data_IF_095599700852
#
_entry.id   IF_095599700852
#
_cell.length_a   1.000
_cell.length_b   1.000
_cell.length_c   1.000
_cell.angle_alpha   90.00
_cell.angle_beta   90.00
_cell.angle_gamma   90.00
#
_symmetry.space_group_name_H-M   'P 1'
#
loop_
_entity.id
_entity.type
_entity.pdbx_description
1 polymer ?
#
# COMPACT_ATOMS: atom_id res chain seq x y z
N UNK A 1 -33.47 5.47 -50.10
CA UNK A 1 -32.56 5.70 -48.99
C UNK A 1 -31.47 4.83 -49.42
N UNK A 2 -30.38 5.80 -49.30
CA UNK A 2 -29.21 5.53 -49.46
C UNK A 2 -27.89 5.08 -49.03
N UNK A 3 -27.72 3.52 -49.37
CA UNK A 3 -27.20 2.65 -48.61
C UNK A 3 -25.67 2.90 -48.17
N UNK A 4 -25.05 3.87 -48.99
CA UNK A 4 -23.89 4.65 -48.75
C UNK A 4 -23.52 5.34 -47.87
N UNK A 5 -25.27 6.05 -47.23
CA UNK A 5 -25.03 6.82 -46.42
C UNK A 5 -25.62 6.10 -44.88
N UNK A 6 -26.32 4.80 -44.91
CA UNK A 6 -26.66 3.81 -44.00
C UNK A 6 -24.96 3.24 -43.75
N UNK A 7 -24.31 3.04 -44.56
CA UNK A 7 -23.00 2.38 -44.18
C UNK A 7 -21.82 2.92 -43.63
N UNK A 8 -22.21 4.65 -44.26
CA UNK A 8 -20.70 5.34 -43.68
C UNK A 8 -21.47 5.52 -42.18
N UNK A 9 -22.83 5.76 -42.11
CA UNK A 9 -23.13 6.33 -40.56
C UNK A 9 -23.02 5.11 -39.66
N UNK A 10 -23.30 3.70 -40.04
CA UNK A 10 -23.02 2.85 -39.30
C UNK A 10 -21.33 2.52 -38.98
N UNK A 11 -20.27 2.98 -40.02
CA UNK A 11 -19.05 2.83 -39.94
C UNK A 11 -18.65 3.66 -38.49
N UNK A 12 -19.31 5.39 -38.69
CA UNK A 12 -19.28 6.24 -37.69
C UNK A 12 -19.75 6.02 -36.51
N UNK A 13 -20.58 5.39 -36.54
CA UNK A 13 -21.33 5.00 -35.03
C UNK A 13 -20.28 3.98 -34.63
N UNK A 14 -19.91 2.92 -35.33
CA UNK A 14 -19.06 1.88 -34.74
C UNK A 14 -17.58 2.51 -33.94
N UNK A 15 -16.79 3.35 -35.13
CA UNK A 15 -15.51 4.46 -34.74
C UNK A 15 -16.30 5.32 -33.73
N UNK A 16 -16.94 6.08 -33.48
CA UNK A 16 -17.14 6.60 -32.72
C UNK A 16 -17.49 5.90 -30.96
N UNK A 17 -18.33 4.74 -30.93
CA UNK A 17 -18.52 3.80 -29.84
C UNK A 17 -17.03 2.80 -29.44
N UNK A 18 -16.25 2.75 -30.69
CA UNK A 18 -14.85 2.07 -30.08
C UNK A 18 -14.26 3.55 -29.22
N UNK A 19 -13.86 4.46 -29.63
CA UNK A 19 -13.19 5.80 -29.54
C UNK A 19 -14.13 6.12 -28.03
N UNK A 20 -15.08 6.03 -27.75
CA UNK A 20 -15.58 6.76 -26.53
C UNK A 20 -15.14 5.71 -25.72
N UNK A 21 -15.34 3.98 -25.99
CA UNK A 21 -14.92 3.09 -25.42
C UNK A 21 -13.44 2.99 -24.69
N UNK A 22 -12.65 2.97 -25.75
CA UNK A 22 -11.26 3.64 -25.49
C UNK A 22 -11.00 4.41 -24.21
N UNK A 23 -11.51 6.06 -24.56
CA UNK A 23 -11.39 7.20 -23.37
C UNK A 23 -11.79 6.70 -22.58
N UNK A 24 -13.02 6.11 -22.56
CA UNK A 24 -13.65 5.43 -20.86
C UNK A 24 -12.50 4.78 -19.93
N UNK A 25 -11.70 3.76 -20.87
CA UNK A 25 -10.63 3.03 -20.17
C UNK A 25 -9.58 3.03 -19.95
N UNK A 26 -9.36 4.31 -21.10
CA UNK A 26 -7.81 5.22 -21.00
C UNK A 26 -8.08 6.37 -19.11
N UNK A 27 -9.22 6.78 -19.58
CA UNK A 27 -10.01 7.71 -18.56
C UNK A 27 -9.86 7.31 -17.30
N UNK A 28 -10.14 5.86 -16.88
CA UNK A 28 -10.33 4.46 -15.55
C UNK A 28 -9.18 4.16 -15.31
N UNK A 29 -7.56 4.51 -16.25
CA UNK A 29 -6.32 3.90 -15.55
C UNK A 29 -5.97 5.60 -15.58
N UNK A 30 -6.14 6.38 -16.06
CA UNK A 30 -5.63 7.79 -16.09
C UNK A 30 -5.86 9.07 -15.17
N UNK A 31 -7.49 8.20 -13.94
CA UNK A 31 -8.14 9.43 -12.93
C UNK A 31 -7.25 9.03 -11.58
N UNK A 32 -5.73 8.55 -11.37
CA UNK A 32 -5.15 8.59 -10.26
C UNK A 32 -4.79 9.80 -10.41
N UNK A 33 -5.11 11.02 -10.12
CA UNK A 33 -3.98 12.41 -9.77
C UNK A 33 -2.90 11.71 -8.99
N UNK A 34 -1.71 11.96 -9.87
CA UNK A 34 -0.42 11.20 -8.74
C UNK A 34 -0.27 11.54 -7.13
N UNK A 35 -0.72 11.55 -6.10
CA UNK A 35 -1.16 12.33 -5.02
C UNK A 35 0.99 13.41 -4.56
N UNK A 36 0.24 14.22 -3.68
CA UNK A 36 1.26 15.52 -3.82
C UNK A 36 2.52 14.74 -2.95
N UNK A 37 1.67 13.65 -1.67
CA UNK A 37 2.94 13.00 -0.87
C UNK A 37 2.74 11.37 -1.51
N UNK A 38 4.32 10.72 -1.75
CA UNK A 38 4.60 9.67 -2.20
C UNK A 38 5.78 9.14 -0.93
N UNK A 39 5.89 7.97 -1.25
CA UNK A 39 7.05 7.49 -1.05
C UNK A 39 7.32 6.73 -2.07
N UNK A 40 8.64 6.79 -2.37
CA UNK A 40 9.46 6.05 -3.65
C UNK A 40 9.50 4.54 -2.83
N UNK A 41 10.74 4.26 -1.95
CA UNK A 41 11.17 2.79 -1.20
C UNK A 41 10.73 3.71 0.21
N UNK A 42 9.97 2.69 1.02
CA UNK A 42 10.33 2.57 2.25
C UNK A 42 11.04 1.17 3.12
N UNK A 43 12.10 1.27 3.59
CA UNK A 43 12.99 -0.29 4.08
C UNK A 43 12.95 -0.10 5.21
N UNK A 44 12.41 -1.20 5.65
CA UNK A 44 12.26 -1.52 7.27
C UNK A 44 13.85 -2.46 7.61
N UNK A 45 14.53 -2.16 8.86
CA UNK A 45 15.36 -3.03 9.25
C UNK A 45 14.99 -2.83 10.91
N UNK A 46 14.19 -4.55 11.03
CA UNK A 46 13.77 -4.63 12.23
C UNK A 46 14.80 -5.46 13.16
N UNK A 47 15.03 -5.29 14.86
CA UNK A 47 15.50 -6.12 15.22
C UNK A 47 15.16 -6.42 16.61
N UNK A 48 14.47 -8.16 16.85
CA UNK A 48 13.95 -8.35 17.27
C UNK A 48 14.59 -8.60 18.98
N UNK A 49 14.37 -8.06 20.08
CA UNK A 49 14.93 -7.90 21.53
C UNK A 49 14.53 -9.42 21.83
N UNK A 50 15.59 -9.56 23.03
CA UNK A 50 15.20 -10.58 24.12
C UNK A 50 13.76 -10.29 24.52
N UNK A 51 13.84 -9.23 24.74
CA UNK A 51 12.49 -9.05 25.97
C UNK A 51 10.90 -8.35 25.19
N UNK A 52 11.32 -9.14 24.00
CA UNK A 52 10.06 -9.28 22.48
C UNK A 52 10.05 -7.72 21.98
N UNK A 53 10.66 -7.05 22.35
CA UNK A 53 10.32 -5.61 21.62
C UNK A 53 11.49 -5.16 20.35
N UNK A 54 10.77 -4.19 19.74
CA UNK A 54 11.24 -4.25 18.25
C UNK A 54 12.08 -3.11 18.50
N UNK A 55 13.48 -3.40 17.89
CA UNK A 55 14.03 -1.88 17.02
C UNK A 55 14.18 -1.86 16.18
N UNK A 56 13.05 -0.61 15.55
CA UNK A 56 12.86 -0.50 14.11
C UNK A 56 13.67 0.85 13.90
N UNK A 57 14.35 0.67 12.48
CA UNK A 57 14.64 1.57 11.96
C UNK A 57 13.90 1.92 10.46
N UNK A 58 13.23 3.02 9.92
CA UNK A 58 12.90 3.17 8.56
C UNK A 58 13.58 4.25 7.89
N UNK A 59 14.22 3.60 6.44
CA UNK A 59 14.67 3.89 5.67
C UNK A 59 13.25 4.81 4.83
N UNK A 60 13.76 6.14 4.69
CA UNK A 60 12.83 6.58 3.79
C UNK A 60 12.78 7.04 2.80
N UNK A 61 12.55 6.89 1.65
CA UNK A 61 12.65 8.30 0.65
C UNK A 61 11.11 8.20 -0.40
N UNK A 62 10.89 9.94 -0.24
CA UNK A 62 9.75 10.69 0.08
C UNK A 62 10.11 11.27 -1.22
N UNK A 63 8.30 11.86 -2.42
CA UNK A 63 8.49 12.48 -2.79
C UNK A 63 7.50 13.31 -2.64
N UNK A 64 7.85 14.53 -2.69
CA UNK A 64 6.92 16.26 -2.35
C UNK A 64 6.52 17.07 -3.96
N UNK A 65 5.38 16.94 -4.08
CA UNK A 65 5.16 17.82 -4.97
C UNK A 65 4.53 19.05 -4.54
N UNK A 66 4.62 20.12 -5.32
CA UNK A 66 4.38 21.34 -5.43
C UNK A 66 2.96 21.46 -5.05
N UNK A 67 2.33 21.98 -4.41
CA UNK A 67 0.49 21.54 -3.83
C UNK A 67 0.16 22.94 -3.36
N UNK A 68 0.99 24.39 -3.73
CA UNK A 68 0.45 25.64 -3.65
C UNK A 68 1.12 26.21 -2.17
N UNK A 69 1.71 25.21 -1.54
CA UNK A 69 1.93 25.59 -0.18
C UNK A 69 3.28 24.83 0.18
N UNK A 70 3.96 25.20 1.20
CA UNK A 70 5.32 24.34 1.83
C UNK A 70 4.51 23.78 2.16
N UNK A 71 5.83 22.27 2.50
CA UNK A 71 5.72 21.19 2.91
C UNK A 71 6.84 21.77 4.27
N UNK A 72 6.69 21.34 5.55
CA UNK A 72 7.29 22.09 6.98
C UNK A 72 7.32 20.85 7.96
N UNK A 73 6.44 20.24 7.65
CA UNK A 73 6.23 18.82 8.94
C UNK A 73 5.74 17.38 8.10
N UNK A 74 6.74 16.30 8.55
CA UNK A 74 5.99 14.87 8.27
C UNK A 74 5.73 14.55 9.54
N UNK A 75 4.71 13.21 9.62
CA UNK A 75 4.69 12.78 10.53
C UNK A 75 4.18 11.44 10.79
N UNK A 76 4.18 10.33 11.33
CA UNK A 76 3.69 9.28 11.39
C UNK A 76 3.05 8.97 12.55
N UNK A 77 1.45 8.19 13.00
CA UNK A 77 0.63 7.87 13.79
C UNK A 77 0.63 6.45 14.31
N UNK A 78 0.60 6.26 15.67
CA UNK A 78 0.80 5.12 16.27
C UNK A 78 -0.32 4.92 17.23
N UNK A 79 -0.74 3.68 17.08
CA UNK A 79 -1.94 3.19 18.13
C UNK A 79 -1.14 2.41 18.98
N UNK A 80 -0.83 2.87 20.25
CA UNK A 80 -0.84 1.99 21.58
C UNK A 80 -2.32 1.24 22.12
N UNK A 81 -1.85 0.14 22.13
CA UNK A 81 -3.09 -0.57 22.62
C UNK A 81 -2.45 -1.80 23.53
N UNK A 82 -3.46 -1.99 24.81
CA UNK A 82 -2.26 -2.52 26.04
C UNK A 82 -2.36 -3.90 25.83
N UNK A 83 -2.41 -4.58 24.84
CA UNK A 83 -2.65 -5.92 24.50
C UNK A 83 -1.62 -6.21 23.35
N UNK A 84 -0.94 -5.07 22.91
CA UNK A 84 -0.02 -4.87 21.59
C UNK A 84 1.17 -4.02 22.33
N UNK A 85 1.20 -2.87 20.92
CA UNK A 85 2.32 -1.63 21.83
C UNK A 85 1.96 -0.57 22.91
N UNK A 86 2.24 -1.01 23.72
CA UNK A 86 2.17 -0.36 25.00
C UNK A 86 3.15 0.86 24.81
N UNK A 87 4.34 1.17 24.72
CA UNK A 87 4.74 2.39 24.32
C UNK A 87 6.30 2.02 23.03
N UNK A 88 6.64 3.82 23.18
CA UNK A 88 7.43 3.79 21.72
C UNK A 88 8.91 4.80 23.07
N UNK A 89 9.80 4.46 22.32
CA UNK A 89 10.98 5.34 23.26
C UNK A 89 12.37 5.04 21.98
N UNK A 90 13.50 5.32 22.46
CA UNK A 90 14.09 5.64 21.86
C UNK A 90 14.26 6.14 20.38
N UNK A 91 13.72 7.17 20.33
CA UNK A 91 13.17 7.31 18.93
C UNK A 91 14.71 8.62 18.35
N UNK A 92 14.52 8.62 17.22
CA UNK A 92 15.66 9.25 16.37
C UNK A 92 15.04 9.13 15.15
N UNK A 93 15.56 10.82 14.68
CA UNK A 93 15.22 10.75 12.88
C UNK A 93 16.68 11.59 12.21
N UNK A 94 17.28 11.09 11.43
CA UNK A 94 18.33 11.62 10.73
C UNK A 94 17.56 12.24 9.15
N UNK A 95 18.22 12.96 8.80
CA UNK A 95 17.68 13.53 7.08
C UNK A 95 18.62 12.87 6.23
N UNK A 96 19.10 11.93 5.74
CA UNK A 96 19.74 11.34 5.38
C UNK A 96 20.57 12.42 3.83
N UNK A 97 19.40 12.82 3.42
CA UNK A 97 19.73 14.34 2.12
C UNK A 97 20.81 15.15 2.38
N UNK A 98 21.01 15.58 3.97
CA UNK A 98 21.64 16.86 4.23
C UNK A 98 22.49 15.87 5.46
N UNK A 99 22.48 14.73 5.54
CA UNK A 99 23.49 14.37 6.91
C UNK A 99 23.32 14.78 8.26
N UNK A 100 22.26 15.47 8.24
CA UNK A 100 21.66 15.67 9.59
C UNK A 100 21.26 15.12 10.47
N UNK A 101 21.37 14.81 11.88
CA UNK A 101 20.63 14.32 13.18
C UNK A 101 19.75 15.59 13.30
N UNK A 102 18.45 15.22 13.67
CA UNK A 102 17.15 15.87 14.45
C UNK A 102 17.15 15.68 15.60
N UNK A 103 17.22 17.15 16.70
CA UNK A 103 17.25 17.11 17.82
C UNK A 103 15.33 17.27 18.34
N UNK A 104 15.26 16.08 20.04
CA UNK A 104 13.60 16.36 19.64
C UNK A 104 13.35 18.03 20.42
N UNK A 105 12.10 18.47 19.96
CA UNK A 105 11.54 19.60 20.42
C UNK A 105 10.46 19.55 20.76
N UNK A 106 10.07 20.51 21.09
CA UNK A 106 8.24 20.98 21.33
C UNK A 106 7.64 20.76 19.92
N UNK A 107 6.17 20.09 19.75
CA UNK A 107 5.37 20.54 18.72
C UNK A 107 4.71 21.51 18.79
N UNK A 108 4.68 22.41 17.85
CA UNK A 108 4.28 23.46 16.88
C UNK A 108 3.37 23.69 15.50
N UNK A 109 2.25 24.25 15.51
CA UNK A 109 1.50 24.06 14.31
C UNK A 109 2.69 25.06 12.97
N UNK A 110 2.74 24.21 12.01
CA UNK A 110 3.15 24.90 11.11
C UNK A 110 3.04 26.32 10.29
N UNK A 111 1.18 26.76 10.40
CA UNK A 111 0.83 27.62 10.00
C UNK A 111 1.22 28.81 11.12
N UNK A 112 1.33 28.36 12.33
CA UNK A 112 1.29 29.29 13.42
C UNK A 112 2.67 30.12 13.78
N UNK A 113 3.64 29.25 12.77
CA UNK A 113 5.37 29.53 13.46
C UNK A 113 6.08 30.68 12.17
N UNK A 114 6.59 31.07 12.72
CA UNK A 114 7.39 32.41 12.00
C UNK A 114 8.69 31.75 11.70
N UNK A 115 9.63 32.36 11.12
CA UNK A 115 10.99 31.72 11.14
C UNK A 115 11.09 30.38 11.26
N UNK A 116 10.71 29.57 10.66
CA UNK A 116 10.42 28.10 10.77
C UNK A 116 11.91 27.50 10.76
N UNK A 117 12.35 27.98 10.02
CA UNK A 117 13.99 27.50 9.16
C UNK A 117 14.91 27.39 10.07
N UNK A 118 14.80 28.35 10.71
CA UNK A 118 15.88 28.90 12.04
C UNK A 118 15.57 28.07 13.60
N UNK A 119 14.27 28.26 13.64
CA UNK A 119 13.97 27.94 14.60
C UNK A 119 13.06 26.63 15.81
N UNK A 120 12.87 26.13 13.62
CA UNK A 120 11.42 24.64 13.85
C UNK A 120 12.08 23.64 13.27
N UNK A 121 12.83 23.78 11.91
CA UNK A 121 13.36 22.87 11.33
C UNK A 121 14.61 22.10 12.15
N UNK A 122 14.83 20.64 11.40
CA UNK A 122 15.80 20.08 12.28
C UNK A 122 15.54 19.51 13.60
N UNK A 123 14.01 19.70 13.73
CA UNK A 123 13.82 19.13 14.79
C UNK A 123 12.27 17.97 14.85
N UNK A 124 12.48 16.86 15.71
CA UNK A 124 11.50 16.12 15.65
C UNK A 124 10.67 15.92 17.21
N UNK A 125 9.39 15.86 17.34
CA UNK A 125 8.64 15.39 18.42
C UNK A 125 7.81 14.54 18.74
N UNK A 126 7.12 14.10 19.80
CA UNK A 126 6.05 13.26 19.99
C UNK A 126 5.07 13.71 20.87
N UNK A 127 3.82 13.24 20.53
CA UNK A 127 2.89 14.18 21.56
C UNK A 127 1.38 13.14 21.59
N UNK A 128 0.46 13.22 22.00
CA UNK A 128 -0.73 12.14 22.17
C UNK A 128 -1.69 13.17 21.67
N UNK A 129 -1.98 12.62 20.49
CA UNK A 129 -3.10 13.27 20.15
C UNK A 129 -4.85 12.14 20.08
N UNK A 130 -5.04 11.60 21.00
CA UNK A 130 -6.05 10.71 21.40
C UNK A 130 -7.21 11.64 21.13
N UNK A 131 -7.30 12.48 21.97
CA UNK A 131 -8.70 13.57 22.33
C UNK A 131 -8.49 13.97 21.26
N UNK A 132 -8.04 15.17 20.44
CA UNK A 132 -7.97 16.20 19.62
C UNK A 132 -6.66 16.53 18.55
N UNK A 133 -6.65 16.34 17.63
CA UNK A 133 -5.19 16.68 16.97
C UNK A 133 -5.27 17.67 16.56
N UNK A 134 -6.46 18.57 16.45
CA UNK A 134 -5.81 20.31 17.04
C UNK A 134 -5.20 20.55 18.13
N UNK A 135 -5.62 20.12 19.44
CA UNK A 135 -4.38 20.22 20.56
C UNK A 135 -3.63 19.01 21.34
N UNK A 136 -2.63 18.94 20.27
CA UNK A 136 -2.09 17.28 20.83
C UNK A 136 -1.04 17.88 22.16
N UNK A 137 -1.31 16.96 23.02
CA UNK A 137 -1.09 16.51 24.02
C UNK A 137 0.56 16.00 24.38
N UNK A 138 1.50 16.84 25.00
CA UNK A 138 3.01 16.39 25.46
C UNK A 138 2.64 14.72 25.72
N UNK A 139 3.78 13.87 25.23
CA UNK A 139 4.30 12.43 25.87
C UNK A 139 4.98 12.28 26.16
N UNK A 140 5.63 11.93 27.22
CA UNK A 140 7.25 11.42 28.11
C UNK A 140 6.82 9.49 27.59
N UNK A 141 7.57 9.04 26.71
CA UNK A 141 8.17 7.79 26.51
C UNK A 141 8.36 7.27 28.36
N UNK A 142 7.98 6.08 27.92
CA UNK A 142 8.42 4.98 29.56
C UNK A 142 7.54 5.93 30.71
N UNK A 143 6.69 6.56 30.97
CA UNK A 143 5.79 7.46 32.19
C UNK A 143 4.90 7.38 31.61
N UNK A 144 4.19 7.42 30.15
CA UNK A 144 2.72 7.92 29.86
C UNK A 144 2.23 6.59 28.66
N UNK A 145 3.11 5.60 28.37
CA UNK A 145 2.60 4.49 28.15
C UNK A 145 2.48 3.60 28.55
N UNK A 146 1.00 2.79 27.81
CA UNK A 146 0.29 2.03 28.56
C UNK A 146 0.34 0.86 29.47
N UNK A 147 0.27 0.77 30.33
CA UNK A 147 1.23 -0.45 32.23
C UNK A 147 -0.07 -1.22 32.25
N UNK A 148 -1.10 -1.13 32.34
CA UNK A 148 -2.58 -2.39 32.23
C UNK A 148 -3.18 -2.44 31.41
N UNK A 149 -3.71 -4.10 31.49
CA UNK A 149 -5.04 -4.49 30.96
C UNK A 149 -6.05 -4.06 30.77
N UNK A 150 -6.51 -3.28 29.82
CA UNK A 150 -7.80 -2.60 29.32
C UNK A 150 -7.56 -1.17 29.82
N UNK A 151 -6.55 -0.34 29.62
CA UNK A 151 -6.27 1.03 29.36
C UNK A 151 -6.92 0.81 28.32
N UNK A 152 -7.15 2.50 27.96
CA UNK A 152 -7.90 2.98 26.52
C UNK A 152 -6.53 3.17 25.72
N UNK A 153 -6.91 2.71 24.22
CA UNK A 153 -5.85 2.95 23.02
C UNK A 153 -5.60 4.47 23.22
N UNK A 154 -4.27 4.54 22.96
CA UNK A 154 -3.64 6.08 22.66
C UNK A 154 -3.13 6.07 21.30
N UNK A 155 -3.73 7.52 20.79
CA UNK A 155 -2.91 7.78 19.25
C UNK A 155 -2.08 8.59 19.21
N UNK A 156 -0.46 8.23 19.23
CA UNK A 156 0.40 9.06 19.06
C UNK A 156 0.64 9.33 17.62
N UNK A 157 1.94 11.07 17.72
CA UNK A 157 2.03 11.24 16.23
C UNK A 157 3.49 11.35 17.05
N UNK A 158 4.42 10.60 15.63
CA UNK A 158 5.75 10.76 15.91
C UNK A 158 6.35 11.81 14.67
N UNK A 159 6.70 12.68 14.90
CA UNK A 159 6.52 13.75 14.06
C UNK A 159 7.62 14.87 13.44
N UNK A 160 8.61 15.19 12.33
CA UNK A 160 9.50 16.20 12.06
C UNK A 160 9.40 16.82 11.12
N UNK A 161 9.95 18.19 11.72
CA UNK A 161 9.75 19.54 11.16
C UNK A 161 10.78 19.54 9.76
N UNK A 162 10.84 19.51 8.75
CA UNK A 162 11.44 19.84 7.64
C UNK A 162 11.64 21.28 7.16
N UNK A 163 13.06 22.05 6.54
CA UNK A 163 13.16 22.87 6.17
C UNK A 163 12.43 23.13 5.18
N UNK A 164 11.46 24.28 5.15
CA UNK A 164 10.37 24.66 4.09
C UNK A 164 10.57 24.51 3.08
N UNK A 165 9.87 23.18 2.50
CA UNK A 165 10.22 22.99 0.91
C UNK A 165 8.82 23.06 0.09
N UNK A 166 9.67 23.65 -1.19
CA UNK A 166 7.92 23.67 -1.90
C UNK A 166 7.68 22.51 -2.36
N UNK A 167 8.71 21.45 -3.23
CA UNK A 167 8.64 20.52 -4.32
C UNK A 167 10.32 19.55 -3.68
N UNK A 168 10.25 18.56 -3.70
CA UNK A 168 11.23 17.53 -3.89
C UNK A 168 11.03 16.44 -4.17
N UNK A 169 12.03 15.58 -5.21
CA UNK A 169 11.48 14.43 -6.20
C UNK A 169 12.51 13.02 -5.15
N UNK A 170 13.44 13.08 -4.04
CA UNK A 170 13.89 12.18 -3.56
C UNK A 170 14.25 13.20 -2.29
N UNK A 171 13.84 12.99 -0.98
CA UNK A 171 14.08 13.44 0.11
C UNK A 171 14.05 12.25 1.70
N UNK A 172 15.10 12.22 2.18
CA UNK A 172 15.90 10.69 2.50
C UNK A 172 15.55 11.28 4.28
N UNK A 173 15.14 10.07 5.11
CA UNK A 173 15.31 10.38 6.35
C UNK A 173 15.34 8.59 6.61
N UNK A 174 16.07 8.17 7.75
CA UNK A 174 16.13 7.34 8.74
C UNK A 174 15.52 8.03 10.13
N UNK A 175 14.26 7.08 10.38
CA UNK A 175 13.12 7.43 11.92
C UNK A 175 13.84 5.71 12.37
N UNK A 176 14.53 6.23 13.16
CA UNK A 176 14.64 4.85 14.33
C UNK A 176 13.52 4.79 15.77
N UNK A 177 13.27 3.91 16.17
CA UNK A 177 12.48 3.83 17.66
C UNK A 177 12.34 2.54 18.29
N UNK A 178 12.11 2.24 19.03
CA UNK A 178 11.86 1.32 20.11
C UNK A 178 10.31 0.66 19.92
N UNK A 179 9.86 -0.06 19.61
CA UNK A 179 8.13 -0.59 20.26
C UNK A 179 8.37 -1.44 21.43
N UNK A 180 7.85 -1.29 22.43
CA UNK A 180 7.16 -2.01 23.61
C UNK A 180 5.87 -3.03 23.71
N UNK A 181 6.23 -4.02 24.22
CA UNK A 181 5.19 -4.97 24.56
C UNK A 181 4.41 -5.32 23.40
N UNK A 182 5.20 -5.69 22.37
CA UNK A 182 4.10 -5.78 21.30
C UNK A 182 4.28 -7.33 21.39
N UNK A 183 5.38 -8.12 21.90
CA UNK A 183 5.40 -9.53 21.87
C UNK A 183 4.47 -10.05 23.05
N UNK A 184 4.10 -11.21 23.11
CA UNK A 184 3.71 -12.06 24.16
C UNK A 184 4.52 -13.82 23.84
N UNK A 185 4.94 -13.75 25.82
CA UNK A 185 5.33 -15.23 25.57
C UNK A 185 4.91 -16.25 26.25
N UNK A 186 4.73 -17.25 25.54
CA UNK A 186 4.30 -18.45 25.80
C UNK A 186 5.25 -19.95 26.32
N UNK A 187 4.54 -20.99 26.95
CA UNK A 187 5.61 -21.50 27.52
C UNK A 187 6.76 -22.22 26.38
N UNK A 188 6.42 -22.07 25.37
CA UNK A 188 7.18 -22.72 24.06
C UNK A 188 7.42 -21.56 22.90
N UNK A 189 6.74 -20.63 22.53
CA UNK A 189 7.41 -19.68 22.14
C UNK A 189 6.87 -18.31 22.43
N UNK A 190 8.20 -17.37 21.88
CA UNK A 190 7.50 -15.63 22.14
C UNK A 190 6.99 -15.35 20.94
N UNK A 191 5.94 -14.79 20.49
CA UNK A 191 5.36 -14.30 19.18
C UNK A 191 5.02 -12.81 19.15
N UNK A 192 4.64 -12.31 18.19
CA UNK A 192 4.61 -11.35 17.63
C UNK A 192 3.61 -10.94 16.27
N UNK A 193 3.20 -9.92 16.70
CA UNK A 193 2.31 -9.13 15.00
C UNK A 193 2.62 -7.89 14.88
N UNK A 194 2.86 -7.96 14.00
CA UNK A 194 3.60 -6.49 13.31
C UNK A 194 3.23 -5.58 12.42
N UNK A 195 2.73 -4.14 12.24
CA UNK A 195 1.92 -3.93 11.04
C UNK A 195 2.83 -2.47 11.13
N UNK A 196 4.06 -2.49 10.11
CA UNK A 196 4.12 -1.27 9.72
C UNK A 196 3.11 -0.32 9.42
N UNK A 197 2.63 -0.63 8.67
CA UNK A 197 1.46 0.02 8.03
C UNK A 197 -0.08 -0.34 7.74
N UNK A 198 -0.73 0.31 8.55
CA UNK A 198 -2.41 -0.50 8.01
C UNK A 198 -2.86 -0.16 7.08
N UNK A 199 -4.53 -0.26 7.26
CA UNK A 199 -5.83 0.38 5.96
C UNK A 199 -5.22 2.01 5.93
N UNK A 200 -5.07 2.10 7.08
CA UNK A 200 -5.41 3.72 7.46
C UNK A 200 -4.36 4.60 7.11
N UNK A 201 -3.51 3.70 5.83
CA UNK A 201 -1.84 4.31 5.25
C UNK A 201 -2.77 5.00 4.09
N UNK A 202 -2.42 6.61 3.69
CA UNK A 202 -3.05 6.92 2.78
C UNK A 202 -1.92 7.75 2.28
N UNK A 203 -0.82 7.28 1.83
CA UNK A 203 0.58 7.46 1.41
C UNK A 203 1.03 6.27 0.53
N UNK A 204 0.55 6.62 -1.04
CA UNK A 204 0.66 5.27 -1.83
C UNK A 204 2.50 4.92 -1.52
N UNK A 205 3.19 4.09 -1.92
CA UNK A 205 4.24 3.54 -1.61
C UNK A 205 5.23 2.63 -2.66
N UNK A 206 5.97 2.66 -3.37
CA UNK A 206 6.32 2.65 -4.78
C UNK A 206 7.18 0.85 -4.50
N UNK A 207 8.25 0.87 -3.37
CA UNK A 207 8.79 -0.19 -2.95
C UNK A 207 8.76 -0.40 -1.38
N UNK A 208 7.84 -1.23 -1.12
CA UNK A 208 8.49 -1.47 0.54
C UNK A 208 9.78 -3.09 0.55
N UNK A 209 10.54 -2.76 1.12
CA UNK A 209 11.34 -3.72 1.59
C UNK A 209 11.52 -3.64 2.98
N UNK A 210 12.26 -4.92 3.66
CA UNK A 210 12.26 -5.04 4.87
C UNK A 210 13.00 -6.33 5.12
N UNK A 211 13.77 -6.16 6.75
CA UNK A 211 14.28 -7.90 6.78
C UNK A 211 14.38 -7.23 8.82
N UNK A 212 13.51 -8.75 9.39
CA UNK A 212 13.42 -8.72 10.43
C UNK A 212 14.38 -10.10 10.91
N UNK A 213 15.23 -9.51 12.03
CA UNK A 213 16.30 -10.14 12.67
C UNK A 213 15.86 -10.76 14.07
N UNK A 214 16.07 -11.61 14.25
CA UNK A 214 16.32 -12.42 16.25
C UNK A 214 17.24 -12.64 16.56
N UNK A 215 17.32 -12.85 17.60
CA UNK A 215 18.21 -12.44 18.99
C UNK A 215 19.19 -13.94 18.65
N UNK A 216 20.44 -13.14 18.97
CA UNK A 216 21.40 -14.20 19.23
C UNK A 216 20.83 -15.88 19.89
N UNK A 217 21.29 -16.57 19.01
CA UNK A 217 21.18 -18.16 18.83
C UNK A 217 19.37 -18.54 18.28
N UNK A 218 18.89 -17.36 17.71
CA UNK A 218 17.72 -18.28 16.82
C UNK A 218 18.08 -18.15 15.58
N UNK A 219 17.76 -19.59 14.67
CA UNK A 219 18.13 -19.51 13.51
C UNK A 219 16.31 -20.31 12.68
N UNK A 220 17.03 -20.58 11.57
CA UNK A 220 15.71 -20.83 10.82
C UNK A 220 14.78 -22.18 11.11
N UNK A 221 15.35 -23.05 11.96
CA UNK A 221 14.72 -24.21 13.19
C UNK A 221 14.01 -24.09 14.02
N UNK A 222 14.16 -22.49 14.72
CA UNK A 222 13.39 -22.42 16.21
C UNK A 222 12.98 -21.13 15.93
N UNK A 223 12.80 -20.21 14.72
CA UNK A 223 11.61 -19.22 14.19
C UNK A 223 11.19 -19.40 12.79
N UNK A 224 9.78 -19.00 13.18
CA UNK A 224 8.92 -18.90 12.40
C UNK A 224 8.46 -17.55 11.91
N UNK A 225 8.22 -16.90 10.73
CA UNK A 225 7.81 -16.05 10.37
C UNK A 225 6.73 -15.51 8.73
N UNK A 226 5.94 -15.21 8.87
CA UNK A 226 5.05 -15.11 7.74
C UNK A 226 4.92 -13.31 7.31
N UNK A 227 4.16 -12.93 6.03
CA UNK A 227 3.62 -11.86 5.50
C UNK A 227 2.44 -11.73 5.17
N UNK A 228 1.69 -11.19 5.71
CA UNK A 228 0.46 -10.89 5.16
C UNK A 228 0.25 -9.59 4.25
N UNK A 229 -0.27 -9.75 3.18
CA UNK A 229 -0.49 -8.09 2.28
C UNK A 229 -1.73 -8.27 1.29
N UNK A 230 -2.18 -7.43 0.79
CA UNK A 230 -3.10 -7.73 -0.41
C UNK A 230 -1.86 -7.67 -1.91
N UNK A 231 -0.68 -6.84 -1.65
CA UNK A 231 -0.05 -6.73 -3.06
C UNK A 231 0.52 -7.72 -3.45
N UNK A 232 1.74 -7.83 -4.30
CA UNK A 232 2.38 -8.70 -4.87
C UNK A 232 3.64 -8.70 -3.70
N UNK A 233 4.22 -9.29 -3.48
CA UNK A 233 4.88 -9.59 -2.55
C UNK A 233 6.01 -10.78 -2.67
N UNK A 234 7.32 -10.60 -2.08
CA UNK A 234 8.03 -11.36 -1.54
C UNK A 234 8.41 -12.06 -0.27
N UNK A 235 9.21 -13.09 0.45
CA UNK A 235 9.50 -13.35 1.40
C UNK A 235 10.83 -14.15 1.01
N UNK A 236 12.04 -14.40 2.30
CA UNK A 236 13.03 -14.92 2.04
C UNK A 236 13.49 -15.42 3.36
N UNK A 237 13.75 -16.52 3.66
CA UNK A 237 13.97 -16.68 5.10
C UNK A 237 15.64 -16.82 4.78
N UNK A 238 16.44 -15.96 5.94
CA UNK A 238 17.71 -16.35 6.06
C UNK A 238 18.36 -17.60 7.25
N UNK A 239 19.60 -18.23 6.82
CA UNK A 239 20.12 -19.12 7.26
C UNK A 239 20.08 -18.66 9.32
N UNK A 240 20.55 -17.34 9.61
CA UNK A 240 20.50 -17.08 10.90
C UNK A 240 18.67 -16.63 11.32
N UNK A 241 17.62 -17.06 10.48
CA UNK A 241 16.35 -17.08 11.01
C UNK A 241 15.78 -15.49 10.07
N UNK A 242 16.45 -14.84 9.94
CA UNK A 242 15.78 -13.59 9.21
C UNK A 242 14.80 -13.84 8.75
N UNK A 243 13.71 -12.79 8.71
CA UNK A 243 12.75 -12.53 7.53
C UNK A 243 12.83 -11.24 6.73
N UNK A 244 13.44 -11.57 5.59
CA UNK A 244 13.24 -10.72 3.94
C UNK A 244 12.23 -10.64 3.54
N UNK A 245 11.66 -9.58 3.20
CA UNK A 245 10.35 -9.55 2.51
C UNK A 245 10.60 -8.12 1.79
N UNK A 246 9.46 -8.00 0.49
CA UNK A 246 9.02 -7.16 -0.39
C UNK A 246 8.00 -7.02 -1.11
N UNK A 247 7.50 -5.73 -1.30
CA UNK A 247 5.79 -5.58 -1.43
C UNK A 247 6.08 -4.25 -2.46
N UNK A 248 5.34 -4.67 -3.83
CA UNK A 248 5.52 -3.32 -4.69
C UNK A 248 3.97 -2.67 -4.62
N UNK A 249 4.12 -1.70 -5.09
CA UNK A 249 2.78 -0.80 -5.93
C UNK A 249 1.30 -0.89 -4.80
N UNK A 250 2.12 -0.35 -3.67
CA UNK A 250 1.26 -0.69 -2.36
C UNK A 250 0.26 0.67 -2.70
N UNK A 251 -0.78 0.79 -2.27
CA UNK A 251 -1.90 1.88 -2.68
C UNK A 251 -2.58 2.76 -1.15
N UNK A 252 -2.70 3.66 -1.14
CA UNK A 252 -4.03 4.30 -0.18
C UNK A 252 -4.58 3.04 0.23
N UNK A 253 -4.92 2.55 1.37
CA UNK A 253 -5.88 1.59 2.15
C UNK A 253 -5.72 0.32 2.27
N UNK A 254 -3.90 -0.07 1.45
CA UNK A 254 -3.38 -1.83 1.67
C UNK A 254 -2.80 -1.73 3.03
N UNK A 255 -2.71 -2.78 3.34
CA UNK A 255 -1.68 -2.68 4.77
C UNK A 255 -0.55 -4.12 4.69
N UNK A 256 0.49 -4.11 5.22
CA UNK A 256 1.69 -4.96 5.51
C UNK A 256 1.63 -5.32 6.81
N UNK A 257 1.59 -6.84 7.15
CA UNK A 257 1.46 -7.05 8.99
C UNK A 257 2.34 -8.40 8.81
N UNK A 258 3.23 -8.61 9.03
CA UNK A 258 4.14 -9.37 9.96
C UNK A 258 3.93 -10.06 10.97
N UNK A 259 3.79 -11.26 11.11
CA UNK A 259 3.37 -12.24 11.80
C UNK A 259 4.72 -13.51 12.39
N UNK A 260 5.43 -13.20 13.57
CA UNK A 260 6.43 -14.02 13.93
C UNK A 260 6.58 -14.83 15.33
N UNK A 261 7.36 -15.71 15.35
CA UNK A 261 7.57 -16.07 16.39
C UNK A 261 9.46 -16.59 16.89
N UNK A 262 9.48 -17.22 17.87
CA UNK A 262 10.90 -17.81 18.16
C UNK A 262 11.03 -18.45 19.65
N UNK A 263 11.62 -19.48 19.69
CA UNK A 263 11.78 -20.51 20.69
C UNK A 263 12.03 -19.77 22.09
N UNK A 264 11.02 -19.71 23.28
CA UNK A 264 10.84 -19.04 24.01
C UNK A 264 12.08 -19.06 25.11
N UNK A 265 13.01 -20.08 24.83
CA UNK A 265 14.18 -20.70 25.70
C UNK A 265 15.60 -18.89 25.73
N UNK A 266 14.88 -18.40 24.38
CA UNK A 266 16.58 -17.60 23.57
C UNK A 266 15.46 -16.13 24.46
N UNK A 267 14.74 -15.80 25.00
CA UNK A 267 13.69 -14.69 25.54
C UNK A 267 14.26 -14.48 27.05
N UNK A 268 13.73 -13.41 27.17
CA UNK A 268 14.40 -13.01 28.59
C UNK A 268 13.76 -11.80 28.53
N UNK A 269 12.54 -11.18 30.21
CA UNK A 269 11.85 -10.69 30.64
C UNK A 269 11.19 -9.61 29.95
N UNK A 270 9.80 -10.85 28.88
CA UNK A 270 8.66 -10.19 27.84
C UNK A 270 7.69 -9.62 29.16
N UNK A 271 7.46 -8.74 28.68
CA UNK A 271 6.63 -7.85 29.70
C UNK A 271 4.96 -8.59 29.80
N UNK A 272 4.98 -9.20 28.51
CA UNK A 272 3.52 -10.27 28.87
C UNK A 272 3.90 -11.68 28.43
N UNK A 273 2.96 -12.28 29.30
CA UNK A 273 3.05 -13.79 29.52
C UNK A 273 1.91 -14.54 29.44
N UNK A 274 1.52 -15.53 28.90
CA UNK A 274 0.42 -16.26 28.80
C UNK A 274 0.65 -17.92 28.90
N UNK A 275 0.19 -18.68 29.61
CA UNK A 275 0.42 -20.25 29.61
C UNK A 275 -0.42 -20.00 28.94
N UNK A 276 0.22 -21.98 28.40
CA UNK A 276 0.26 -22.71 27.30
C UNK A 276 1.23 -22.97 25.99
N UNK A 277 1.92 -24.14 25.53
CA UNK A 277 2.19 -23.90 24.29
C UNK A 277 1.22 -23.43 22.68
N UNK A 278 2.10 -23.04 22.42
CA UNK A 278 0.98 -21.62 21.36
C UNK A 278 1.85 -21.79 19.95
N UNK A 279 2.82 -22.73 19.39
CA UNK A 279 3.69 -22.73 18.06
C UNK A 279 3.10 -23.62 17.17
N UNK A 280 2.51 -24.96 17.66
CA UNK A 280 1.46 -25.25 16.77
C UNK A 280 0.46 -24.97 15.99
N UNK A 281 -0.63 -24.13 16.87
CA UNK A 281 -1.71 -23.88 17.07
C UNK A 281 -1.24 -22.51 15.75
N UNK A 282 -0.13 -21.65 16.70
CA UNK A 282 0.24 -20.78 15.18
C UNK A 282 0.60 -20.97 13.82
N UNK A 283 1.35 -22.07 13.76
CA UNK A 283 1.88 -22.78 12.37
C UNK A 283 0.40 -22.89 11.54
N UNK A 284 -0.13 -23.78 12.68
CA UNK A 284 -1.62 -24.34 11.65
C UNK A 284 -2.43 -23.24 11.09
N UNK A 285 -2.74 -21.79 12.05
CA UNK A 285 -3.09 -21.01 11.63
C UNK A 285 -2.56 -20.37 10.31
N UNK A 286 -1.37 -19.64 10.63
CA UNK A 286 -0.97 -18.95 9.40
C UNK A 286 -0.67 -20.02 7.88
N UNK A 287 -0.71 -21.28 8.45
CA UNK A 287 -0.27 -21.79 7.04
C UNK A 287 -1.74 -22.29 6.27
N UNK A 288 -3.53 -22.01 7.51
CA UNK A 288 -4.60 -22.35 6.86
C UNK A 288 -4.30 -20.68 6.05
N UNK A 289 -4.31 -19.49 6.58
CA UNK A 289 -4.31 -18.35 5.85
C UNK A 289 -3.30 -17.66 4.74
N UNK A 290 -1.99 -18.93 4.75
CA UNK A 290 -1.86 -18.64 3.65
C UNK A 290 -2.53 -19.50 2.56
N UNK A 291 -2.51 -20.08 2.78
CA UNK A 291 -3.98 -21.57 1.61
C UNK A 291 -4.76 -20.65 0.91
N UNK A 292 -5.58 -20.08 1.63
CA UNK A 292 -6.61 -19.77 1.57
C UNK A 292 -6.45 -18.19 0.67
N UNK A 293 -5.21 -17.60 1.05
CA UNK A 293 -4.80 -16.07 0.44
C UNK A 293 -4.09 -16.77 -1.02
N UNK A 294 -3.63 -17.80 -1.36
CA UNK A 294 -2.92 -18.63 -2.27
C UNK A 294 -3.93 -19.27 -3.12
N UNK A 295 -5.24 -19.58 -2.66
CA UNK A 295 -6.41 -19.98 -3.23
C UNK A 295 -6.83 -19.01 -3.86
N UNK A 296 -7.55 -17.92 -3.05
CA UNK A 296 -7.86 -16.77 -3.49
C UNK A 296 -7.74 -15.84 -4.56
N UNK A 297 -5.93 -15.28 -5.26
CA UNK A 297 -5.37 -15.36 -5.64
C UNK A 297 -5.44 -16.00 -7.05
N UNK A 298 -5.37 -17.59 -6.72
CA UNK A 298 -5.74 -18.01 -8.34
C UNK A 298 -6.49 -17.65 -8.59
N UNK A 299 -8.18 -17.62 -7.77
CA UNK A 299 -9.20 -17.20 -8.49
C UNK A 299 -9.08 -16.06 -8.79
N UNK A 300 -8.88 -15.11 -8.28
CA UNK A 300 -8.69 -13.91 -9.19
C UNK A 300 -7.90 -13.75 -10.33
N UNK A 301 -7.01 -14.35 -10.61
CA UNK A 301 -6.36 -14.65 -11.63
C UNK A 301 -7.29 -15.51 -12.65
N UNK A 302 -7.65 -16.26 -12.54
CA UNK A 302 -8.75 -17.30 -13.53
C UNK A 302 -9.83 -16.46 -13.87
N UNK A 303 -10.55 -15.81 -13.15
CA UNK A 303 -11.34 -14.64 -13.34
C UNK A 303 -11.27 -13.58 -14.00
N UNK A 304 -9.91 -12.91 -14.08
CA UNK A 304 -9.43 -12.33 -14.77
C UNK A 304 -8.91 -12.47 -16.13
N UNK A 305 -8.48 -14.32 -16.38
CA UNK A 305 -8.20 -14.30 -17.94
C UNK A 305 -9.35 -14.55 -18.39
N UNK A 306 -10.71 -15.46 -17.52
CA UNK A 306 -11.86 -15.45 -18.25
C UNK A 306 -12.30 -14.67 -18.63
N UNK A 307 -12.63 -13.28 -17.95
CA UNK A 307 -12.67 -12.10 -18.31
C UNK A 307 -12.57 -11.45 -19.70
N UNK A 308 -10.92 -11.74 -20.07
CA UNK A 308 -10.64 -11.41 -21.12
C UNK A 308 -10.62 -12.28 -22.26
N UNK A 309 -11.04 -13.18 -21.81
CA UNK A 309 -11.20 -14.21 -22.87
C UNK A 309 -12.95 -14.17 -23.40
N UNK A 310 -13.85 -13.72 -22.52
CA UNK A 310 -14.86 -13.36 -22.70
C UNK A 310 -15.15 -12.02 -23.35
N UNK A 311 -14.65 -11.25 -22.95
CA UNK A 311 -14.62 -9.67 -24.16
C UNK A 311 -13.89 -10.02 -25.46
N UNK A 312 -13.28 -10.80 -25.58
CA UNK A 312 -12.57 -11.10 -26.67
C UNK A 312 -13.77 -11.90 -27.72
N UNK A 313 -14.04 -12.47 -27.18
CA UNK A 313 -15.53 -13.51 -28.01
C UNK A 313 -16.41 -12.57 -28.17
N UNK A 314 -16.87 -11.76 -27.60
CA UNK A 314 -17.66 -10.63 -27.61
C UNK A 314 -17.49 -9.53 -28.92
N UNK A 315 -15.94 -9.39 -28.92
CA UNK A 315 -15.38 -8.29 -29.83
C UNK A 315 -15.58 -8.94 -31.16
N UNK A 316 -15.19 -10.54 -31.46
CA UNK A 316 -15.35 -11.40 -32.63
C UNK A 316 -16.29 -11.14 -33.32
N UNK A 317 -17.68 -11.55 -32.00
CA UNK A 317 -18.82 -11.79 -32.64
C UNK A 317 -19.74 -10.40 -33.38
N UNK A 318 -19.32 -9.63 -32.66
CA UNK A 318 -19.40 -8.23 -33.31
C UNK A 318 -18.58 -7.55 -34.32
N UNK A 319 -17.69 -8.30 -34.86
CA UNK A 319 -16.59 -7.82 -36.01
C UNK A 319 -17.83 -8.98 -37.39
N UNK A 320 -17.49 -10.05 -36.97
CA UNK A 320 -18.61 -10.85 -37.96
C UNK A 320 -19.93 -10.60 -37.97
N UNK A 321 -20.42 -10.12 -37.56
CA UNK A 321 -22.12 -8.98 -37.56
C UNK A 321 -22.37 -8.23 -38.24
N UNK A 322 -20.86 -7.40 -37.96
CA UNK A 322 -20.69 -5.83 -39.00
C UNK A 322 -20.31 -6.09 -39.91
N UNK A 323 -19.41 -7.43 -40.28
CA UNK A 323 -18.53 -7.91 -42.07
C UNK A 323 -19.94 -8.34 -42.17
N UNK A 324 -20.89 -9.40 -41.84
CA UNK A 324 -22.43 -9.66 -42.34
C UNK A 324 -23.31 -8.86 -42.72
N UNK A 325 -23.63 -7.66 -41.98
CA UNK A 325 -24.23 -6.69 -42.60
C UNK A 325 -23.92 -5.86 -44.03
N UNK A 326 -22.80 -6.02 -43.75
CA UNK A 326 -21.68 -5.18 -45.13
C UNK A 326 -21.88 -5.77 -46.28
N UNK A 327 -22.08 -7.24 -46.21
CA UNK A 327 -22.20 -8.09 -47.45
C UNK A 327 -23.41 -7.82 -48.00
N UNK A 328 -24.87 -8.29 -47.09
CA UNK A 328 -25.75 -7.86 -47.07
C UNK A 328 -26.13 -6.51 -47.55
N UNK A 329 -26.06 -5.50 -47.23
CA UNK A 329 -25.68 -4.26 -47.93
C UNK A 329 -25.37 -4.10 -49.08
N UNK A 330 -24.38 -4.84 -49.43
CA UNK A 330 -23.82 -4.34 -50.38
C UNK A 330 -24.51 -5.00 -51.60
N UNK A 331 -25.33 -6.74 -50.95
CA UNK A 331 -25.58 -7.14 -52.10
C UNK A 331 -26.96 -6.59 -52.84
N UNK A 332 -27.84 -5.77 -51.78
CA UNK A 332 -29.02 -5.18 -52.08
C UNK A 332 -28.93 -3.86 -52.76
N UNK A 333 -27.73 -3.18 -52.94
CA UNK A 333 -27.27 -2.12 -53.46
C UNK A 333 -26.72 -2.66 -54.92
N UNK A 334 -26.05 -3.56 -55.30
CA UNK A 334 -26.31 -3.95 -56.89
C UNK A 334 -27.88 -4.61 -57.32
N UNK A 335 -28.30 -5.33 -56.78
CA UNK A 335 -29.77 -5.54 -57.26
C UNK A 335 -30.78 -4.33 -57.52
N UNK A 336 -30.50 -3.41 -56.81
CA UNK A 336 -31.30 -2.11 -57.06
C UNK A 336 -30.72 -1.03 -58.22
N UNK A 337 -29.58 -1.54 -58.72
CA UNK A 337 -28.61 -0.99 -59.64
C UNK A 337 -29.18 -1.59 -61.14
N UNK A 338 -29.36 -2.78 -61.20
CA UNK A 338 -29.49 -3.67 -62.49
C UNK A 338 -31.19 -3.49 -62.65
N UNK A 339 -31.93 -3.65 -61.91
CA UNK A 339 -33.17 -2.88 -61.74
C UNK A 339 -33.74 -1.42 -62.42
N UNK A 340 -32.62 -0.88 -61.93
CA UNK A 340 -32.50 0.86 -62.74
C UNK A 340 -32.20 1.05 -63.84
N UNK A 341 -31.43 0.14 -64.56
CA UNK A 341 -30.70 0.10 -65.98
C UNK A 341 -31.98 -0.53 -66.97
N UNK A 342 -32.80 -1.77 -66.21
CA UNK A 342 -33.56 -2.36 -66.91
C UNK A 342 -34.62 -1.34 -67.41
N UNK A 343 -35.16 -1.12 -66.23
CA UNK A 343 -36.01 0.19 -67.02
C UNK A 343 -35.85 1.69 -67.47
N UNK A 344 -34.78 2.13 -67.54
CA UNK A 344 -34.15 3.28 -68.52
C UNK A 344 -34.27 2.85 -69.89
N UNK A 345 -34.26 0.98 -70.00
CA UNK A 345 -34.02 0.58 -71.74
C UNK A 345 -34.95 0.41 -72.02
N UNK A 346 -36.13 0.36 -71.64
CA UNK A 346 -37.54 -0.11 -72.00
C UNK A 346 -38.37 1.50 -72.01
N UNK A 347 -37.67 2.69 -71.50
CA UNK A 347 -38.21 3.80 -72.37
C UNK A 347 -37.72 4.36 -73.28
N UNK A 348 -36.53 3.85 -73.68
CA UNK A 348 -35.89 4.26 -75.23
C UNK A 348 -36.13 3.51 -76.12
N UNK A 349 -37.63 2.71 -76.34
CA UNK A 349 -37.71 2.20 -77.46
C UNK A 349 -39.06 2.43 -77.48
N UNK A 350 -40.01 3.17 -76.76
CA UNK A 350 -41.47 4.27 -77.15
C UNK A 350 -41.12 5.06 -77.35
#
# INVERSE_FOLDING_TARGET
MNIRRTLVSLLSTIVVTLTMLGIVLINAQTSDEEPDLSYRTLDYDVAVQRNGDLKVTQHIDMRLKDRGRDWKQMYQRYTLKSKNLTDISDIGVKDVSNGETYRQGDFVFPDNADNWNDEHAGRWYIVDVTEDENDPQPFNPQTDGLSDDGQADKTLEIGWNIPQTVSEDSLKFDVSMTLHGVSTAYDDVVSFQWEPFGEENQIPIGTVTGKVTFPNGINGKNSWAWLHTKNTSTTNRGDNGSLMFSANDVRAGDYLDVVAMFDASQAQGVARTKSGAYKQRLIDDETKQEREWRSSQHTKAVKRVAGWIFAALIGIALAVAALYFAIVSFRKSQYKGDIAVSYTHLRAHE
#
